data_IF_735798568310
#
_entry.id   IF_735798568310
#
_cell.length_a   1.000
_cell.length_b   1.000
_cell.length_c   1.000
_cell.angle_alpha   90.00
_cell.angle_beta   90.00
_cell.angle_gamma   90.00
#
_symmetry.space_group_name_H-M   'P 1'
#
loop_
_entity.id
_entity.type
_entity.pdbx_description
1 polymer ?
#
# COMPACT_ATOMS: atom_id res chain seq x y z
N UNK A 1 -48.19 18.30 -70.36
CA UNK A 1 -47.96 17.54 -68.97
C UNK A 1 -46.50 17.23 -68.71
N UNK A 2 -46.24 18.36 -67.39
CA UNK A 2 -45.03 18.03 -66.45
C UNK A 2 -44.92 17.56 -65.57
N UNK A 3 -44.46 16.14 -65.45
CA UNK A 3 -44.49 15.28 -63.82
C UNK A 3 -43.42 15.91 -63.17
N UNK A 4 -44.14 16.18 -61.59
CA UNK A 4 -42.95 16.31 -60.65
C UNK A 4 -42.63 15.76 -59.96
N UNK A 5 -40.95 15.40 -59.90
CA UNK A 5 -40.06 14.23 -59.11
C UNK A 5 -39.90 15.13 -57.46
N UNK A 6 -40.66 14.73 -56.88
CA UNK A 6 -40.41 14.77 -55.56
C UNK A 6 -39.50 13.67 -54.80
N UNK A 7 -38.04 14.57 -54.29
CA UNK A 7 -36.83 13.64 -54.01
C UNK A 7 -37.08 13.56 -52.29
N UNK A 8 -37.51 12.99 -51.81
CA UNK A 8 -37.29 13.15 -50.22
C UNK A 8 -36.38 12.17 -49.97
N UNK A 9 -35.43 13.43 -49.55
CA UNK A 9 -34.36 12.93 -48.45
C UNK A 9 -34.43 12.87 -47.00
N UNK A 10 -34.08 11.25 -47.18
CA UNK A 10 -34.16 10.16 -45.81
C UNK A 10 -33.17 10.53 -44.75
N UNK A 11 -32.94 11.36 -44.02
CA UNK A 11 -31.59 12.07 -43.16
C UNK A 11 -32.04 10.94 -41.72
N UNK A 12 -31.18 9.60 -42.35
CA UNK A 12 -30.81 8.68 -40.94
C UNK A 12 -30.04 9.49 -40.09
N UNK A 13 -30.37 9.42 -39.01
CA UNK A 13 -29.76 10.23 -37.56
C UNK A 13 -29.11 8.83 -36.74
N UNK A 14 -27.68 8.33 -37.19
CA UNK A 14 -27.00 7.29 -36.27
C UNK A 14 -26.96 8.20 -35.03
N UNK A 15 -27.72 7.52 -34.08
CA UNK A 15 -27.00 8.66 -32.43
C UNK A 15 -26.34 7.52 -31.91
N UNK A 16 -24.96 8.42 -32.05
CA UNK A 16 -24.06 7.67 -31.51
C UNK A 16 -24.12 7.43 -29.57
N UNK A 17 -23.75 6.59 -29.41
CA UNK A 17 -23.95 6.77 -27.69
C UNK A 17 -23.06 7.52 -27.26
N UNK A 18 -23.69 8.27 -26.36
CA UNK A 18 -22.87 9.62 -25.52
C UNK A 18 -21.69 9.05 -24.61
N UNK A 19 -20.26 9.76 -24.58
CA UNK A 19 -19.07 9.56 -24.33
C UNK A 19 -19.23 9.04 -23.11
N UNK A 20 -20.94 9.49 -21.73
CA UNK A 20 -21.17 9.51 -20.69
C UNK A 20 -21.51 8.29 -20.57
N UNK A 21 -21.61 7.51 -21.66
CA UNK A 21 -21.93 5.94 -20.59
C UNK A 21 -20.57 5.05 -20.54
N UNK A 22 -19.66 5.19 -21.49
CA UNK A 22 -18.23 4.47 -21.21
C UNK A 22 -17.70 4.84 -20.00
N UNK A 23 -17.79 5.86 -19.38
CA UNK A 23 -17.11 6.46 -17.92
C UNK A 23 -17.43 5.59 -16.99
N UNK A 24 -18.99 5.53 -16.84
CA UNK A 24 -19.49 4.90 -15.56
C UNK A 24 -19.18 3.38 -15.57
N UNK A 25 -19.13 2.68 -17.47
CA UNK A 25 -19.06 1.17 -16.88
C UNK A 25 -17.25 1.19 -16.24
N UNK A 26 -16.33 2.53 -16.26
CA UNK A 26 -15.11 1.87 -16.33
C UNK A 26 -14.56 2.11 -14.44
N UNK A 27 -16.08 3.07 -13.90
CA UNK A 27 -16.01 3.35 -12.18
C UNK A 27 -16.14 1.92 -11.68
N UNK A 28 -17.01 1.23 -12.21
CA UNK A 28 -17.78 0.11 -11.55
C UNK A 28 -16.62 -1.36 -11.97
N UNK A 29 -15.93 -1.32 -12.42
CA UNK A 29 -14.86 -2.63 -12.23
C UNK A 29 -13.77 -2.35 -11.28
N UNK A 30 -13.29 -0.87 -10.67
CA UNK A 30 -12.87 -0.84 -9.29
C UNK A 30 -13.35 -1.52 -7.74
N UNK A 31 -13.94 -2.51 -7.78
CA UNK A 31 -14.00 -3.28 -6.69
C UNK A 31 -12.79 -3.07 -5.78
N UNK A 32 -13.49 -1.65 -5.01
CA UNK A 32 -12.20 -0.95 -3.79
C UNK A 32 -12.50 -2.43 -2.73
N UNK A 33 -11.08 -3.01 -2.93
CA UNK A 33 -10.85 -4.15 -2.06
C UNK A 33 -11.25 -3.29 -0.76
N UNK A 34 -11.80 -3.68 0.16
CA UNK A 34 -12.77 -3.10 1.78
C UNK A 34 -11.23 -3.48 2.30
N UNK A 35 -11.21 -2.75 3.30
CA UNK A 35 -10.01 -2.92 4.06
C UNK A 35 -10.24 -4.20 4.38
N UNK A 36 -10.77 -4.74 5.03
CA UNK A 36 -11.56 -5.81 5.69
C UNK A 36 -11.29 -7.24 4.98
N UNK A 37 -11.14 -6.89 3.75
CA UNK A 37 -10.35 -8.04 2.81
C UNK A 37 -8.92 -8.22 3.31
N UNK A 38 -8.50 -7.29 3.09
CA UNK A 38 -6.85 -7.31 3.18
C UNK A 38 -6.54 -7.41 4.76
N UNK A 39 -7.02 -6.82 5.65
CA UNK A 39 -6.70 -6.80 7.55
C UNK A 39 -7.98 -7.12 8.11
N UNK A 40 -8.28 -8.37 8.15
CA UNK A 40 -9.93 -8.16 8.76
C UNK A 40 -9.32 -8.78 10.26
N UNK A 41 -8.41 -8.77 10.61
CA UNK A 41 -7.88 -8.06 12.38
C UNK A 41 -6.81 -7.61 12.16
N UNK A 42 -7.01 -6.03 12.98
CA UNK A 42 -5.84 -5.21 13.18
C UNK A 42 -5.59 -5.61 14.97
N UNK A 43 -4.42 -5.33 15.00
CA UNK A 43 -3.52 -5.13 16.43
C UNK A 43 -2.45 -4.08 16.11
N UNK A 44 -2.49 -3.68 17.56
CA UNK A 44 -1.01 -2.88 17.89
C UNK A 44 0.30 -3.92 17.55
N UNK A 45 1.41 -2.73 17.33
CA UNK A 45 2.77 -3.60 17.85
C UNK A 45 2.50 -4.23 18.78
N UNK A 46 2.98 -5.55 19.67
CA UNK A 46 3.35 -5.64 20.81
C UNK A 46 4.55 -6.38 20.87
N UNK A 47 5.15 -6.38 22.30
CA UNK A 47 6.52 -5.76 22.98
C UNK A 47 7.36 -6.95 22.16
N UNK A 48 8.55 -5.85 21.77
CA UNK A 48 9.68 -7.24 20.91
C UNK A 48 9.17 -6.91 19.19
N UNK A 49 8.59 -6.35 19.25
CA UNK A 49 7.75 -5.41 17.32
C UNK A 49 8.19 -3.96 17.48
N UNK A 50 9.06 -3.52 16.40
CA UNK A 50 9.82 -2.33 16.54
C UNK A 50 9.32 -1.84 14.97
N UNK A 51 9.22 -0.60 14.60
CA UNK A 51 8.68 -0.31 13.52
C UNK A 51 9.46 1.20 13.78
N UNK A 52 10.34 1.29 12.35
CA UNK A 52 11.43 2.50 11.99
C UNK A 52 11.26 3.31 11.41
N UNK A 53 10.96 4.57 11.27
CA UNK A 53 10.66 5.19 9.73
C UNK A 53 11.89 5.42 9.38
N UNK A 54 13.25 5.56 9.68
CA UNK A 54 14.45 5.84 9.43
C UNK A 54 15.26 4.22 9.77
N UNK A 55 16.51 3.82 8.75
CA UNK A 55 17.47 3.28 9.42
C UNK A 55 18.56 3.23 10.85
N UNK A 56 19.21 2.57 11.23
CA UNK A 56 20.24 3.09 12.06
C UNK A 56 21.49 4.34 11.46
N UNK A 57 21.96 4.31 12.36
CA UNK A 57 23.22 5.73 11.70
C UNK A 57 24.29 4.64 11.10
N UNK A 58 24.90 3.60 11.95
CA UNK A 58 25.99 2.74 10.90
C UNK A 58 25.80 2.40 9.58
N UNK A 59 24.55 2.61 9.36
CA UNK A 59 24.31 2.08 7.59
C UNK A 59 25.05 3.57 7.22
N UNK A 60 25.46 2.83 5.92
CA UNK A 60 26.24 3.81 4.77
C UNK A 60 25.24 5.11 4.12
N UNK A 61 25.57 5.89 3.81
CA UNK A 61 24.41 6.97 3.50
C UNK A 61 23.54 6.66 1.62
N UNK A 62 24.63 5.68 1.08
CA UNK A 62 24.38 5.03 -0.10
C UNK A 62 23.25 3.62 0.35
N UNK A 63 23.11 3.33 1.24
CA UNK A 63 22.58 1.97 1.78
C UNK A 63 20.98 2.57 1.84
N UNK A 64 20.05 1.59 0.91
CA UNK A 64 18.73 1.68 0.20
C UNK A 64 17.78 1.53 1.37
N UNK A 65 18.24 0.97 2.61
CA UNK A 65 17.60 1.02 3.67
C UNK A 65 17.60 1.76 4.90
N UNK A 66 18.87 2.75 4.27
CA UNK A 66 18.49 4.40 5.25
C UNK A 66 17.57 5.16 5.08
N UNK A 67 16.60 5.82 4.29
CA UNK A 67 16.01 6.48 3.71
C UNK A 67 14.35 5.69 3.77
N UNK A 68 13.81 4.58 4.04
CA UNK A 68 12.98 4.13 4.07
C UNK A 68 12.44 3.28 5.27
N UNK A 69 11.53 2.83 5.35
CA UNK A 69 10.66 1.84 6.88
C UNK A 69 11.46 0.72 7.05
N UNK A 70 11.38 0.40 8.00
CA UNK A 70 11.27 -1.00 8.49
C UNK A 70 10.55 -1.37 9.59
N UNK A 71 10.17 -2.93 9.51
CA UNK A 71 9.50 -3.58 10.46
C UNK A 71 10.59 -4.91 11.15
N UNK A 72 10.83 -4.77 12.43
CA UNK A 72 11.48 -6.08 13.08
C UNK A 72 11.31 -6.82 13.94
N UNK A 73 11.12 -7.82 14.47
CA UNK A 73 10.56 -9.02 15.30
C UNK A 73 12.17 -9.20 15.76
N UNK A 74 11.83 -9.22 17.61
CA UNK A 74 13.23 -9.56 18.25
C UNK A 74 13.19 -11.17 18.03
N UNK A 75 13.94 -12.25 18.99
CA UNK A 75 13.68 -12.87 19.02
C UNK A 75 13.19 -13.08 20.17
N UNK A 76 12.39 -14.71 19.89
CA UNK A 76 10.80 -15.39 21.46
C UNK A 76 10.11 -14.73 20.09
N UNK A 77 9.33 -13.80 19.02
CA UNK A 77 8.57 -13.25 18.82
C UNK A 77 7.97 -14.02 17.53
N UNK A 78 7.12 -14.39 17.05
CA UNK A 78 6.47 -14.89 16.07
C UNK A 78 6.81 -14.01 14.79
N UNK A 79 7.68 -14.36 14.04
CA UNK A 79 7.88 -13.99 12.35
C UNK A 79 6.85 -14.17 11.39
N UNK A 80 6.80 -13.19 10.50
CA UNK A 80 5.59 -13.33 9.43
C UNK A 80 6.41 -14.54 8.59
N UNK A 81 6.00 -15.62 7.46
CA UNK A 81 6.22 -16.44 7.00
C UNK A 81 6.83 -16.13 5.33
N UNK A 82 6.32 -14.67 5.35
CA UNK A 82 6.09 -14.19 4.10
C UNK A 82 7.62 -13.65 3.66
N UNK A 83 7.88 -13.70 2.56
CA UNK A 83 9.74 -13.07 1.80
C UNK A 83 9.59 -11.43 2.12
N UNK A 84 8.02 -11.06 1.31
CA UNK A 84 7.11 -9.38 1.46
C UNK A 84 6.32 -9.21 2.42
N UNK A 85 6.29 -7.58 3.13
CA UNK A 85 5.35 -7.43 3.60
C UNK A 85 4.76 -6.74 2.94
N UNK A 86 3.09 -6.46 2.89
CA UNK A 86 2.55 -5.11 2.14
C UNK A 86 2.24 -4.14 3.19
N UNK A 87 2.01 -3.12 2.94
CA UNK A 87 2.02 -1.93 3.60
C UNK A 87 0.50 -1.60 2.88
N UNK A 88 -0.73 -1.46 3.73
CA UNK A 88 -1.49 -1.13 3.44
C UNK A 88 -2.39 0.42 3.81
N UNK A 89 -3.01 1.27 3.37
CA UNK A 89 -3.63 2.61 4.00
C UNK A 89 -5.10 2.07 4.11
N UNK A 90 -5.67 2.81 5.43
CA UNK A 90 -7.38 2.06 5.71
C UNK A 90 -8.49 2.16 4.95
N UNK A 91 -7.81 2.26 3.25
CA UNK A 91 -9.19 2.09 2.10
C UNK A 91 -8.79 0.86 1.97
N UNK A 92 -7.42 -0.23 2.32
CA UNK A 92 -6.83 -1.41 1.59
C UNK A 92 -6.39 -1.33 0.09
N UNK A 93 -5.53 -0.06 0.27
CA UNK A 93 -4.91 0.56 -1.15
C UNK A 93 -3.11 -0.31 -0.57
N UNK A 94 -2.89 -1.14 -1.40
CA UNK A 94 -1.46 -0.88 -1.26
C UNK A 94 -0.70 0.46 -0.96
N UNK A 95 0.65 1.03 -0.47
CA UNK A 95 0.75 1.77 -0.44
C UNK A 95 2.54 1.91 -0.09
N UNK A 96 2.69 0.81 0.49
CA UNK A 96 4.81 0.51 0.55
C UNK A 96 4.92 -0.86 0.59
N UNK A 97 6.14 -1.16 0.33
CA UNK A 97 6.31 -2.30 0.08
C UNK A 97 7.73 -3.01 1.13
N UNK A 98 7.86 -4.28 1.96
CA UNK A 98 9.40 -4.21 2.92
C UNK A 98 9.62 -5.79 2.70
N UNK A 99 10.59 -5.71 2.27
CA UNK A 99 11.46 -7.03 1.68
C UNK A 99 12.08 -7.56 2.98
N UNK A 100 11.98 -9.13 3.21
CA UNK A 100 12.76 -9.89 4.10
C UNK A 100 14.33 -9.71 3.83
N UNK A 101 15.15 -9.00 4.83
CA UNK A 101 16.47 -9.07 4.98
C UNK A 101 17.41 -9.81 5.35
N UNK A 102 16.83 -10.54 6.67
CA UNK A 102 17.74 -11.87 6.73
C UNK A 102 16.65 -12.71 7.80
N UNK A 103 16.21 -13.44 7.63
CA UNK A 103 15.64 -14.50 8.59
C UNK A 103 16.30 -14.90 9.75
N UNK A 104 15.68 -15.09 10.91
CA UNK A 104 15.95 -15.35 12.11
C UNK A 104 18.04 -15.11 12.77
N UNK A 105 18.38 -14.59 13.53
CA UNK A 105 19.50 -14.56 14.14
C UNK A 105 20.16 -14.55 15.34
N UNK A 106 21.08 -13.49 15.86
CA UNK A 106 20.97 -13.50 17.40
C UNK A 106 20.18 -12.85 18.50
N UNK A 107 19.54 -11.38 17.90
CA UNK A 107 19.01 -10.62 18.23
C UNK A 107 17.25 -10.81 17.92
N UNK A 108 16.84 -11.07 16.80
CA UNK A 108 16.07 -11.34 15.79
C UNK A 108 15.45 -12.04 15.39
N UNK A 109 13.91 -12.23 15.49
CA UNK A 109 13.29 -13.61 14.98
C UNK A 109 13.28 -13.11 13.12
N UNK A 110 12.98 -11.63 12.95
CA UNK A 110 13.18 -11.45 11.34
C UNK A 110 13.31 -9.71 10.93
N UNK A 111 13.84 -9.33 10.15
CA UNK A 111 13.73 -7.93 9.76
C UNK A 111 13.59 -7.67 8.24
N UNK A 112 12.63 -6.65 8.36
CA UNK A 112 11.88 -6.59 7.07
C UNK A 112 12.40 -4.63 6.86
N UNK A 113 12.53 -4.52 5.62
CA UNK A 113 12.82 -3.27 5.14
C UNK A 113 12.29 -2.45 3.96
N UNK A 114 12.13 -1.33 3.73
CA UNK A 114 11.35 -0.70 2.67
C UNK A 114 12.66 -0.43 1.63
N UNK A 115 13.77 -0.73 1.79
CA UNK A 115 15.00 -0.67 0.99
C UNK A 115 15.49 -2.18 0.45
N UNK A 116 15.35 -3.25 0.93
CA UNK A 116 15.64 -4.16 0.63
C UNK A 116 14.52 -5.46 -0.44
N UNK A 117 14.83 -6.45 -1.25
CA UNK A 117 14.41 -7.22 -1.94
C UNK A 117 13.17 -6.90 -2.46
N UNK A 118 12.04 -7.58 -2.20
CA UNK A 118 10.55 -6.59 -2.74
C UNK A 118 10.08 -5.26 -2.49
N UNK A 119 11.06 -4.90 -1.29
CA UNK A 119 10.83 -3.34 -0.75
C UNK A 119 10.98 -2.59 -1.95
N UNK A 120 10.10 -1.26 -1.62
CA UNK A 120 9.99 -0.42 -3.10
C UNK A 120 10.77 1.08 -2.57
N UNK A 121 11.01 1.23 -1.81
CA UNK A 121 12.40 2.19 -1.30
C UNK A 121 11.73 3.60 -1.09
N UNK A 122 10.50 3.68 -0.79
CA UNK A 122 9.31 5.00 -0.48
C UNK A 122 10.04 5.02 0.74
N UNK A 123 10.16 6.51 0.91
CA UNK A 123 10.10 7.55 1.95
C UNK A 123 9.14 7.37 3.54
N UNK A 124 9.29 7.46 4.58
CA UNK A 124 8.16 7.38 5.30
C UNK A 124 7.16 8.17 4.96
N UNK A 125 7.89 9.52 4.69
CA UNK A 125 7.28 10.69 4.23
C UNK A 125 6.17 10.66 3.23
N UNK A 126 6.80 10.03 1.72
CA UNK A 126 6.27 9.88 0.87
C UNK A 126 5.09 8.09 1.14
N UNK A 127 4.99 7.45 2.00
CA UNK A 127 4.40 6.46 2.46
C UNK A 127 2.57 7.15 3.35
N UNK A 128 3.45 7.98 4.65
CA UNK A 128 1.96 8.87 5.14
C UNK A 128 1.53 9.79 3.89
N UNK A 129 1.87 10.73 3.16
CA UNK A 129 1.39 11.15 2.34
C UNK A 129 0.52 10.55 1.48
N UNK A 130 0.82 9.49 0.91
CA UNK A 130 0.08 8.66 0.14
C UNK A 130 -0.80 8.21 1.14
N UNK A 131 -0.91 8.11 2.21
CA UNK A 131 -2.42 7.41 3.21
C UNK A 131 -3.51 8.01 3.20
N UNK A 132 -2.05 9.74 3.46
CA UNK A 132 -3.38 10.94 4.08
C UNK A 132 -3.98 10.89 2.99
N UNK A 133 -4.00 10.83 1.74
CA UNK A 133 -4.35 11.57 0.50
C UNK A 133 -5.72 10.52 0.09
N UNK A 134 -5.07 8.95 0.53
CA UNK A 134 -6.29 8.38 -0.39
C UNK A 134 -6.98 8.06 0.91
N UNK A 135 -7.18 8.72 2.58
CA UNK A 135 -7.93 8.24 3.03
C UNK A 135 -8.12 9.21 4.42
N UNK A 136 -7.74 10.59 4.48
CA UNK A 136 -7.29 11.34 5.42
C UNK A 136 -6.59 11.00 6.84
N UNK A 137 -5.95 10.02 6.45
CA UNK A 137 -5.48 9.73 7.95
C UNK A 137 -4.07 9.12 7.28
N UNK A 138 -2.84 9.27 8.03
CA UNK A 138 -1.20 8.79 7.82
C UNK A 138 -1.42 7.57 8.22
N UNK A 139 -2.14 6.82 9.02
CA UNK A 139 -2.04 5.38 9.69
C UNK A 139 -2.00 4.30 8.76
N UNK A 140 -0.91 3.24 8.51
CA UNK A 140 -0.79 2.44 7.58
C UNK A 140 -0.76 0.88 8.59
N UNK A 141 -1.06 -0.14 8.06
CA UNK A 141 -1.12 -1.28 8.14
C UNK A 141 -0.30 -2.42 7.28
N UNK A 142 0.52 -3.20 7.93
CA UNK A 142 1.36 -3.63 7.79
C UNK A 142 0.73 -5.03 7.75
N UNK A 143 0.36 -5.99 6.76
CA UNK A 143 -0.01 -7.27 6.51
C UNK A 143 0.89 -8.41 6.97
N UNK A 144 1.32 -8.87 8.03
CA UNK A 144 2.28 -9.22 8.91
C UNK A 144 1.55 -11.29 9.22
N UNK A 145 0.42 -10.95 8.44
CA UNK A 145 -0.08 -12.33 9.02
C UNK A 145 -1.53 -12.88 7.80
N UNK A 146 -1.50 -14.24 7.36
CA UNK A 146 -2.78 -14.09 6.25
C UNK A 146 -4.23 -13.20 6.35
N UNK A 147 -4.35 -12.74 7.96
CA UNK A 147 -5.74 -12.30 8.35
C UNK A 147 -5.25 -11.49 9.38
N UNK A 148 -3.76 -11.08 9.75
CA UNK A 148 -4.13 -10.11 10.69
C UNK A 148 -2.42 -9.17 10.09
N UNK A 149 -3.27 -7.66 10.72
CA UNK A 149 -1.97 -6.62 10.28
C UNK A 149 -1.68 -6.24 11.51
N UNK A 150 -0.91 -5.25 11.50
CA UNK A 150 -0.32 -4.57 12.65
C UNK A 150 -0.45 -2.98 12.00
N UNK A 151 -1.37 -2.45 13.18
CA UNK A 151 -1.33 -0.88 13.15
C UNK A 151 -0.18 0.08 13.26
N UNK A 152 0.10 0.95 12.36
CA UNK A 152 1.12 2.00 12.28
C UNK A 152 0.48 3.41 12.37
N UNK A 153 0.43 4.15 13.16
CA UNK A 153 -0.17 5.62 13.36
C UNK A 153 0.23 6.62 12.30
N UNK A 154 1.45 6.49 12.36
CA UNK A 154 2.43 7.34 11.59
C UNK A 154 3.49 6.58 11.07
N UNK A 155 3.94 6.27 9.72
CA UNK A 155 5.14 5.78 9.14
C UNK A 155 6.27 6.78 9.63
N UNK A 156 6.22 8.12 9.20
CA UNK A 156 7.25 8.97 9.81
C UNK A 156 7.87 8.98 11.04
N UNK A 157 7.47 8.68 11.76
CA UNK A 157 7.73 8.35 13.69
C UNK A 157 7.85 6.53 13.75
N UNK A 158 8.72 6.43 14.44
CA UNK A 158 9.28 5.23 15.28
C UNK A 158 8.26 4.73 16.49
N UNK A 159 8.15 3.52 16.46
CA UNK A 159 7.90 2.88 17.77
C UNK A 159 8.61 1.58 18.21
N UNK A 160 8.27 1.51 19.44
CA UNK A 160 9.10 0.86 20.38
C UNK A 160 10.65 0.64 19.61
N UNK A 161 11.22 1.94 19.87
CA UNK A 161 12.65 1.41 19.30
C UNK A 161 13.42 2.70 20.08
N UNK A 162 14.49 2.06 21.03
CA UNK A 162 15.23 3.05 21.37
C UNK A 162 16.58 4.01 20.40
N UNK A 163 16.17 3.64 19.29
CA UNK A 163 16.75 4.19 17.81
C UNK A 163 15.95 4.47 16.94
N UNK A 164 15.81 5.93 16.50
CA UNK A 164 15.76 6.51 15.47
C UNK A 164 16.77 8.02 15.87
#
# INVERSE_FOLDING_TARGET
MLKRIVVVAMLVMFLAPSAQALNRKLTLLRATRSFSSVCPVVRNLVGGEIWKSKASDHLSSGDPRKNSTSLIFMRGNARPRFSCLGVYDKAGNLVHKLGSYSPAGSAYAARYYGGWGCGDKKSPGSVATTAQRNTKSKAVYVKAGDKTCIAIPDPNRCYNSSSC
#
